data_IF_175487213708
#
_entry.id   IF_175487213708
#
_cell.length_a   1.000
_cell.length_b   1.000
_cell.length_c   1.000
_cell.angle_alpha   90.00
_cell.angle_beta   90.00
_cell.angle_gamma   90.00
#
_symmetry.space_group_name_H-M   'P 1'
#
loop_
_entity.id
_entity.type
_entity.pdbx_description
1 polymer ?
#
# COMPACT_ATOMS: atom_id res chain seq x y z
N UNK A 1 -0.15 28.56 24.39
CA UNK A 1 0.53 28.42 23.15
C UNK A 1 0.86 26.67 22.91
N UNK A 2 1.24 25.77 23.71
CA UNK A 2 1.62 24.12 23.89
C UNK A 2 0.38 23.56 23.09
N UNK A 3 -0.67 23.30 23.44
CA UNK A 3 -1.67 23.05 22.72
C UNK A 3 -1.75 23.34 20.93
N UNK A 4 -1.41 24.50 20.48
CA UNK A 4 -1.32 25.33 19.47
C UNK A 4 -0.39 24.44 18.45
N UNK A 5 0.54 23.90 19.08
CA UNK A 5 1.58 23.80 18.67
C UNK A 5 1.25 22.26 18.23
N UNK A 6 0.65 21.18 19.11
CA UNK A 6 0.56 20.08 19.10
C UNK A 6 -0.39 19.37 17.84
N UNK A 7 -1.34 20.39 17.87
CA UNK A 7 -2.35 20.52 16.91
C UNK A 7 -1.60 21.02 15.28
N UNK A 8 -0.98 21.71 15.43
CA UNK A 8 -0.15 21.73 13.99
C UNK A 8 0.74 21.15 13.42
N UNK A 9 1.59 20.25 14.87
CA UNK A 9 2.08 19.09 14.44
C UNK A 9 1.46 17.50 14.17
N UNK A 10 0.00 17.43 14.72
CA UNK A 10 -0.47 16.60 14.11
C UNK A 10 -1.23 16.85 12.69
N UNK A 11 -1.92 17.75 12.51
CA UNK A 11 -2.02 18.36 10.89
C UNK A 11 -1.07 17.94 9.66
N UNK A 12 0.57 18.19 10.31
CA UNK A 12 1.19 18.27 9.71
C UNK A 12 1.66 16.25 9.22
N UNK A 13 1.45 15.71 10.70
CA UNK A 13 1.39 14.31 10.75
C UNK A 13 0.78 13.62 9.58
N UNK A 14 -0.89 14.18 9.44
CA UNK A 14 -2.12 13.70 9.15
C UNK A 14 -1.40 14.09 6.70
N UNK A 15 -0.73 15.14 7.16
CA UNK A 15 -0.37 15.32 5.78
C UNK A 15 0.46 14.17 5.21
N UNK A 16 1.89 14.65 6.21
CA UNK A 16 2.83 13.18 5.46
C UNK A 16 2.29 11.55 5.55
N UNK A 17 1.76 11.35 6.52
CA UNK A 17 0.66 10.20 6.46
C UNK A 17 0.01 9.78 5.05
N UNK A 18 -0.94 10.74 4.39
CA UNK A 18 -1.91 10.54 3.15
C UNK A 18 -0.56 10.61 2.52
N UNK A 19 0.63 11.42 2.04
CA UNK A 19 1.55 11.58 0.98
C UNK A 19 2.40 9.48 0.94
N UNK A 20 2.71 9.16 2.33
CA UNK A 20 3.00 7.71 2.70
C UNK A 20 2.58 6.85 2.08
N UNK A 21 0.77 7.33 2.08
CA UNK A 21 -0.31 6.53 1.98
C UNK A 21 -0.25 5.94 -0.15
N UNK A 22 0.03 7.54 -0.55
CA UNK A 22 -0.11 7.28 -2.07
C UNK A 22 1.23 6.51 -2.47
N UNK A 23 2.00 7.03 -2.01
CA UNK A 23 3.54 6.38 -2.23
C UNK A 23 3.67 4.62 -2.31
N UNK A 24 2.76 4.25 -1.19
CA UNK A 24 2.77 3.09 -1.01
C UNK A 24 1.59 2.42 -2.23
N UNK A 25 0.39 2.95 -2.43
CA UNK A 25 -0.67 2.53 -3.51
C UNK A 25 0.17 2.64 -4.63
N UNK A 26 1.00 3.59 -4.98
CA UNK A 26 1.85 4.17 -6.28
C UNK A 26 2.71 2.25 -6.55
N UNK A 27 3.64 2.43 -5.23
CA UNK A 27 4.54 0.97 -5.39
C UNK A 27 3.63 -0.26 -5.32
N UNK A 28 2.97 -0.62 -4.68
CA UNK A 28 1.68 -1.71 -5.08
C UNK A 28 0.91 -2.10 -6.30
N UNK A 29 0.87 -0.52 -7.14
CA UNK A 29 -0.04 -1.25 -8.16
C UNK A 29 1.02 -1.04 -9.07
N UNK A 30 2.32 -0.36 -9.25
CA UNK A 30 3.45 -0.78 -9.85
C UNK A 30 4.02 -2.58 -9.53
N UNK A 31 4.20 -2.82 -8.76
CA UNK A 31 4.28 -4.16 -8.38
C UNK A 31 3.65 -5.35 -8.75
N UNK A 32 1.89 -4.50 -8.47
CA UNK A 32 1.36 -6.04 -9.41
C UNK A 32 1.47 -5.85 -10.53
N UNK A 33 1.73 -4.77 -11.35
CA UNK A 33 1.06 -4.74 -12.92
C UNK A 33 2.73 -5.83 -13.10
N UNK A 34 3.96 -5.12 -12.56
CA UNK A 34 4.85 -5.86 -13.30
C UNK A 34 5.04 -7.58 -13.03
N UNK A 35 4.35 -7.86 -11.76
CA UNK A 35 3.97 -9.02 -11.66
C UNK A 35 3.33 -10.07 -12.50
N UNK A 36 2.18 -9.14 -13.21
CA UNK A 36 1.30 -9.66 -14.02
C UNK A 36 1.92 -9.83 -15.60
N UNK A 37 2.53 -8.60 -15.55
CA UNK A 37 3.57 -8.85 -16.79
C UNK A 37 4.64 -10.25 -17.13
N UNK A 38 5.59 -10.21 -15.63
CA UNK A 38 6.36 -11.45 -15.54
C UNK A 38 5.79 -13.11 -15.40
N UNK A 39 4.36 -12.58 -14.85
CA UNK A 39 3.43 -13.99 -15.01
C UNK A 39 3.29 -14.43 -16.59
N UNK A 40 2.75 -13.46 -17.67
CA UNK A 40 2.86 -13.29 -18.66
C UNK A 40 3.67 -13.97 -19.72
N UNK A 41 4.91 -13.71 -19.15
CA UNK A 41 6.29 -13.94 -19.80
C UNK A 41 6.30 -15.08 -19.34
N UNK A 42 6.21 -15.65 -18.32
CA UNK A 42 6.64 -17.28 -18.22
C UNK A 42 5.78 -17.99 -18.57
N UNK A 43 4.09 -17.66 -18.68
CA UNK A 43 3.06 -18.49 -19.76
C UNK A 43 3.78 -18.35 -21.16
N UNK A 44 4.30 -17.50 -21.35
CA UNK A 44 4.87 -17.46 -23.20
C UNK A 44 5.73 -18.67 -22.90
N UNK A 45 6.50 -18.86 -22.06
CA UNK A 45 8.18 -19.15 -21.94
C UNK A 45 7.49 -20.55 -21.61
N UNK A 46 6.41 -21.08 -20.89
CA UNK A 46 6.28 -22.54 -20.58
C UNK A 46 5.45 -22.78 -22.13
N UNK A 47 4.36 -22.15 -22.55
CA UNK A 47 3.81 -22.44 -23.78
C UNK A 47 5.04 -22.91 -24.81
N UNK A 48 5.89 -22.65 -24.97
CA UNK A 48 6.88 -22.73 -26.23
C UNK A 48 8.07 -24.21 -25.95
N UNK A 49 8.04 -23.99 -24.56
CA UNK A 49 8.74 -24.97 -24.02
C UNK A 49 7.84 -26.36 -24.43
N UNK A 50 6.71 -26.27 -24.05
CA UNK A 50 5.64 -27.73 -24.32
C UNK A 50 5.44 -27.66 -25.64
N UNK A 51 5.10 -27.03 -26.10
CA UNK A 51 5.51 -26.67 -27.76
C UNK A 51 6.74 -27.70 -28.34
N UNK A 52 7.98 -27.40 -27.67
CA UNK A 52 9.09 -28.08 -28.41
C UNK A 52 9.05 -29.77 -27.63
N UNK A 53 8.91 -29.93 -26.39
CA UNK A 53 8.53 -31.50 -26.04
C UNK A 53 8.08 -32.03 -26.74
N UNK A 54 6.72 -31.41 -27.06
CA UNK A 54 5.31 -32.51 -28.08
C UNK A 54 5.80 -32.75 -28.98
N UNK A 55 6.68 -31.59 -29.90
CA UNK A 55 7.37 -31.98 -31.13
C UNK A 55 8.63 -33.05 -30.67
N UNK A 56 9.22 -32.69 -29.88
CA UNK A 56 10.42 -34.19 -29.84
C UNK A 56 9.87 -35.38 -29.43
N UNK A 57 8.37 -35.24 -28.38
CA UNK A 57 7.53 -36.07 -27.87
C UNK A 57 6.86 -37.32 -29.45
N UNK A 58 6.87 -36.45 -30.26
CA UNK A 58 5.93 -36.95 -31.84
C UNK A 58 7.27 -37.77 -32.69
N UNK A 59 8.38 -37.33 -32.71
CA UNK A 59 9.54 -37.53 -32.99
C UNK A 59 10.20 -39.09 -33.07
N UNK A 60 10.02 -39.14 -31.50
CA UNK A 60 10.43 -40.19 -30.72
C UNK A 60 9.63 -41.17 -30.57
N UNK A 61 8.30 -40.97 -30.77
CA UNK A 61 6.93 -41.98 -30.85
C UNK A 61 7.28 -42.41 -32.19
N UNK A 62 7.50 -41.80 -33.62
CA UNK A 62 7.54 -42.39 -35.08
C UNK A 62 8.56 -43.13 -35.21
N UNK A 63 10.35 -42.79 -34.20
CA UNK A 63 11.35 -44.31 -34.15
C UNK A 63 10.66 -44.99 -33.32
N UNK A 64 9.90 -45.17 -32.27
CA UNK A 64 9.45 -46.23 -31.84
C UNK A 64 8.71 -47.30 -32.24
N UNK A 65 7.95 -46.65 -33.18
CA UNK A 65 7.32 -47.26 -34.50
C UNK A 65 8.06 -47.85 -35.35
N UNK A 66 8.94 -47.56 -35.54
CA UNK A 66 9.83 -47.99 -36.74
C UNK A 66 11.19 -49.28 -36.41
N UNK A 67 10.69 -49.50 -34.75
CA UNK A 67 11.78 -50.16 -34.11
C UNK A 67 13.10 -49.54 -33.65
N UNK A 68 13.13 -48.41 -34.22
CA UNK A 68 14.63 -47.82 -33.92
C UNK A 68 14.85 -47.73 -32.83
N UNK A 69 13.59 -47.38 -31.76
CA UNK A 69 14.43 -46.53 -30.46
C UNK A 69 14.15 -47.89 -29.06
N UNK A 70 14.06 -47.66 -27.98
CA UNK A 70 13.50 -48.56 -26.83
C UNK A 70 12.24 -47.92 -26.44
N UNK A 71 11.37 -48.72 -25.60
CA UNK A 71 10.56 -48.05 -24.84
C UNK A 71 11.10 -47.24 -23.32
N UNK A 72 12.03 -47.33 -22.83
CA UNK A 72 12.27 -46.58 -22.07
C UNK A 72 12.80 -45.14 -22.09
N UNK A 73 13.22 -45.12 -23.35
CA UNK A 73 13.58 -43.55 -24.09
C UNK A 73 11.86 -43.17 -24.69
N UNK A 74 10.84 -44.16 -24.79
CA UNK A 74 9.91 -43.77 -24.78
C UNK A 74 8.90 -43.14 -23.73
N UNK A 75 8.64 -43.75 -22.51
CA UNK A 75 8.77 -43.39 -21.50
C UNK A 75 9.37 -42.12 -20.79
N UNK A 76 10.66 -41.48 -20.84
CA UNK A 76 11.13 -40.81 -20.62
C UNK A 76 11.06 -39.80 -21.54
N UNK A 77 10.76 -39.69 -22.82
CA UNK A 77 10.21 -38.23 -23.05
C UNK A 77 8.36 -38.13 -23.15
N UNK A 78 7.91 -39.38 -22.41
CA UNK A 78 6.58 -39.40 -22.08
C UNK A 78 6.18 -38.49 -20.87
N UNK A 79 7.15 -38.88 -19.63
CA UNK A 79 7.37 -38.26 -18.50
C UNK A 79 7.39 -36.66 -18.47
N UNK A 80 8.69 -36.26 -19.65
CA UNK A 80 9.22 -34.70 -19.80
C UNK A 80 7.84 -34.29 -20.47
N UNK A 81 7.22 -34.77 -21.30
CA UNK A 81 5.79 -34.10 -21.87
C UNK A 81 5.02 -33.95 -20.45
N UNK A 82 4.35 -35.18 -19.79
CA UNK A 82 3.53 -34.35 -18.70
C UNK A 82 4.46 -33.22 -17.74
N UNK A 83 5.58 -33.43 -16.99
CA UNK A 83 6.00 -32.44 -16.77
C UNK A 83 6.19 -31.25 -17.54
N UNK A 84 6.19 -30.80 -18.51
CA UNK A 84 6.08 -29.60 -19.81
C UNK A 84 4.74 -29.13 -19.58
N UNK A 85 3.37 -30.21 -20.06
CA UNK A 85 1.90 -29.73 -19.40
C UNK A 85 1.81 -29.44 -17.98
N UNK A 86 2.27 -29.71 -16.78
CA UNK A 86 2.08 -28.92 -15.73
C UNK A 86 2.57 -27.77 -15.42
N UNK A 87 3.91 -27.55 -16.18
CA UNK A 87 4.31 -26.28 -16.04
C UNK A 87 3.42 -25.23 -16.62
N UNK A 88 3.13 -25.30 -17.84
CA UNK A 88 2.34 -25.14 -18.61
C UNK A 88 0.90 -24.74 -18.17
N UNK A 89 0.54 -25.45 -17.39
CA UNK A 89 -1.28 -25.35 -16.54
C UNK A 89 -0.82 -24.59 -15.53
N UNK A 90 0.60 -24.63 -14.63
CA UNK A 90 0.67 -23.37 -13.65
C UNK A 90 0.66 -22.03 -13.67
N UNK A 91 1.66 -21.55 -14.77
CA UNK A 91 2.02 -20.82 -15.24
C UNK A 91 0.83 -19.98 -15.78
N UNK A 92 -0.06 -20.95 -16.58
CA UNK A 92 -1.86 -20.19 -16.78
C UNK A 92 -2.37 -19.91 -15.44
N UNK A 93 -2.27 -20.52 -14.54
CA UNK A 93 -2.83 -20.36 -13.31
C UNK A 93 -2.58 -19.02 -12.29
N UNK A 94 -1.12 -18.95 -12.38
CA UNK A 94 -0.05 -17.86 -12.10
C UNK A 94 -1.07 -16.76 -12.74
N UNK A 95 -0.54 -16.57 -14.18
CA UNK A 95 -0.99 -15.59 -14.75
C UNK A 95 -2.64 -14.85 -14.64
N UNK A 96 -4.00 -16.07 -14.68
CA UNK A 96 -5.06 -15.49 -14.18
C UNK A 96 -5.11 -14.93 -13.19
N UNK A 97 -4.45 -15.61 -11.68
CA UNK A 97 -4.46 -14.89 -10.45
C UNK A 97 -3.89 -13.44 -10.71
N UNK A 98 -2.73 -13.04 -11.44
CA UNK A 98 -2.03 -12.21 -11.64
C UNK A 98 -2.68 -10.99 -11.95
N UNK A 99 -3.79 -11.46 -12.86
CA UNK A 99 -4.43 -10.46 -13.55
C UNK A 99 -5.67 -10.31 -12.71
N UNK A 100 -6.63 -11.30 -11.93
CA UNK A 100 -7.20 -10.63 -11.32
C UNK A 100 -7.01 -10.06 -9.92
N UNK A 101 -5.48 -9.95 -9.52
CA UNK A 101 -5.26 -9.17 -8.67
C UNK A 101 -5.34 -7.67 -9.23
N UNK A 102 -4.64 -7.77 -10.32
CA UNK A 102 -4.65 -6.14 -11.33
C UNK A 102 -5.85 -5.43 -11.02
N UNK A 103 -6.48 -6.55 -11.79
CA UNK A 103 -8.30 -5.49 -11.79
C UNK A 103 -8.70 -5.55 -10.73
N UNK A 104 -8.41 -6.21 -9.37
CA UNK A 104 -9.26 -5.55 -8.38
C UNK A 104 -8.69 -4.62 -7.90
N UNK A 105 -7.30 -3.98 -8.00
CA UNK A 105 -7.12 -2.93 -7.70
C UNK A 105 -7.08 -2.23 -8.52
N UNK A 106 -7.89 -2.10 -9.35
CA UNK A 106 -8.40 -1.28 -10.71
C UNK A 106 -9.70 -0.97 -10.07
N UNK A 107 -9.75 -1.72 -9.27
CA UNK A 107 -11.42 -1.43 -8.86
C UNK A 107 -12.49 -1.94 -9.65
N UNK A 108 -11.87 -3.13 -11.13
CA UNK A 108 -12.96 -3.51 -12.04
C UNK A 108 -13.17 -4.89 -11.34
N UNK A 109 -13.91 -5.60 -12.42
CA UNK A 109 -14.19 -6.71 -12.51
C UNK A 109 -13.15 -7.93 -12.40
N UNK A 110 -12.81 -8.81 -11.47
CA UNK A 110 -11.86 -9.78 -11.42
C UNK A 110 -11.62 -10.29 -12.78
N UNK A 111 -12.46 -10.72 -13.77
CA UNK A 111 -12.36 -11.27 -14.89
C UNK A 111 -12.64 -10.59 -16.41
N UNK A 112 -12.94 -8.95 -16.12
CA UNK A 112 -12.72 -8.11 -16.93
C UNK A 112 -11.04 -8.24 -17.65
N UNK A 113 -11.73 -8.11 -18.87
CA UNK A 113 -10.38 -8.30 -20.24
C UNK A 113 -9.42 -7.08 -20.34
N UNK A 114 -8.20 -7.93 -20.19
CA UNK A 114 -7.02 -6.74 -19.90
C UNK A 114 -6.52 -6.66 -21.14
N UNK A 115 -6.16 -5.34 -21.93
CA UNK A 115 -6.11 -5.28 -23.19
C UNK A 115 -4.28 -5.82 -23.83
N UNK A 116 -3.67 -5.10 -23.01
CA UNK A 116 -2.30 -5.15 -23.51
C UNK A 116 -1.67 -5.08 -21.75
N UNK A 117 -0.44 -5.99 -21.73
CA UNK A 117 0.60 -6.03 -20.87
C UNK A 117 2.35 -5.47 -21.35
N UNK A 118 2.70 -4.65 -21.10
CA UNK A 118 4.04 -4.21 -21.59
C UNK A 118 4.81 -5.18 -21.53
N UNK A 119 5.98 -5.55 -22.25
CA UNK A 119 7.09 -6.83 -21.91
C UNK A 119 8.16 -6.40 -21.56
N UNK A 120 8.34 -7.10 -20.49
CA UNK A 120 9.68 -6.61 -19.54
C UNK A 120 10.31 -7.39 -20.72
N UNK A 121 11.02 -5.60 -20.62
CA UNK A 121 12.44 -5.18 -21.51
C UNK A 121 13.73 -5.60 -20.70
N UNK A 122 15.25 -6.23 -20.51
CA UNK A 122 16.50 -6.05 -19.84
C UNK A 122 17.00 -4.32 -20.12
N UNK A 123 16.24 -3.72 -19.70
CA UNK A 123 16.46 -1.62 -19.96
C UNK A 123 16.58 -1.75 -18.46
N UNK A 124 17.72 -2.00 -17.49
CA UNK A 124 17.59 -1.06 -16.31
C UNK A 124 18.14 0.27 -17.11
N UNK A 125 17.29 1.29 -16.41
CA UNK A 125 17.67 2.70 -16.66
C UNK A 125 19.06 2.80 -15.51
N UNK A 126 19.54 4.22 -16.01
CA UNK A 126 20.26 4.49 -15.49
C UNK A 126 20.21 5.06 -13.88
N UNK A 127 20.40 4.29 -12.74
CA UNK A 127 20.04 5.35 -11.64
C UNK A 127 20.93 6.33 -11.10
N UNK A 128 20.79 7.77 -11.44
CA UNK A 128 21.55 8.39 -10.57
C UNK A 128 21.79 8.05 -8.93
N UNK A 129 22.67 8.70 -8.40
CA UNK A 129 23.04 7.76 -7.75
C UNK A 129 23.17 9.58 -6.75
N UNK A 130 21.88 10.07 -5.85
CA UNK A 130 21.73 10.96 -5.27
C UNK A 130 22.65 10.99 -3.83
N UNK A 131 22.85 12.35 -3.45
CA UNK A 131 23.48 11.95 -1.76
C UNK A 131 22.43 11.74 -1.12
N UNK A 132 22.95 10.74 0.40
CA UNK A 132 22.13 10.50 1.29
C UNK A 132 20.94 11.79 1.60
N UNK A 133 21.81 12.58 1.88
CA UNK A 133 21.06 13.81 2.46
C UNK A 133 19.17 14.69 1.21
N UNK A 134 20.06 14.49 0.31
CA UNK A 134 18.61 14.36 -0.56
C UNK A 134 18.00 13.60 -0.92
N UNK A 135 18.40 12.37 -0.89
CA UNK A 135 17.44 10.78 -0.41
C UNK A 135 16.70 11.32 0.95
N UNK A 136 16.80 11.35 2.10
CA UNK A 136 16.26 11.30 2.90
C UNK A 136 15.22 12.63 3.04
N UNK A 137 15.64 13.97 2.43
CA UNK A 137 14.81 15.39 2.44
C UNK A 137 13.85 14.96 1.43
N UNK A 138 13.80 13.84 0.48
CA UNK A 138 12.29 13.55 0.02
C UNK A 138 11.57 12.82 0.52
N UNK A 139 11.92 11.98 1.63
CA UNK A 139 11.33 10.81 1.99
C UNK A 139 10.24 11.75 3.41
N UNK A 140 8.84 11.04 3.35
CA UNK A 140 7.84 11.41 4.50
C UNK A 140 8.21 10.87 5.22
N UNK A 141 8.54 9.68 5.29
CA UNK A 141 8.17 9.05 6.75
C UNK A 141 9.92 9.54 7.25
N UNK A 142 11.24 9.91 6.86
CA UNK A 142 11.88 10.54 7.44
C UNK A 142 11.56 11.98 7.98
N UNK A 143 10.95 12.74 7.32
CA UNK A 143 10.09 14.01 7.24
C UNK A 143 9.11 13.81 8.50
N UNK A 144 8.20 12.65 8.74
CA UNK A 144 7.36 12.43 9.99
C UNK A 144 7.84 12.44 11.19
N UNK A 145 9.15 11.85 11.47
CA UNK A 145 9.84 11.43 12.21
C UNK A 145 10.46 12.78 13.02
N UNK A 146 10.78 13.57 12.11
CA UNK A 146 11.43 15.18 13.26
C UNK A 146 9.95 15.94 13.33
N UNK A 147 8.83 15.60 12.65
CA UNK A 147 7.73 16.35 13.23
C UNK A 147 6.96 15.51 14.20
N UNK A 148 7.21 14.04 14.72
CA UNK A 148 6.84 13.73 15.71
C UNK A 148 8.08 13.62 17.33
N UNK A 149 9.00 14.03 17.12
CA UNK A 149 10.29 14.48 17.62
C UNK A 149 9.22 16.24 18.02
N UNK A 150 8.81 16.87 17.53
CA UNK A 150 8.66 18.32 17.60
C UNK A 150 7.36 18.25 18.25
N UNK A 151 6.61 17.32 17.87
CA UNK A 151 5.23 17.40 18.80
C UNK A 151 5.75 16.48 20.21
N UNK A 152 6.21 15.84 20.60
CA UNK A 152 7.33 15.12 21.61
C UNK A 152 7.38 16.41 22.50
N UNK A 153 8.19 17.32 22.12
CA UNK A 153 8.58 18.22 22.92
C UNK A 153 7.62 19.21 23.24
N UNK A 154 6.97 19.44 22.48
CA UNK A 154 5.58 20.35 22.95
C UNK A 154 4.75 19.67 23.57
N UNK A 155 4.34 18.57 23.70
CA UNK A 155 3.62 17.61 24.74
C UNK A 155 4.64 17.63 26.12
N UNK A 156 5.55 17.65 26.23
CA UNK A 156 6.23 17.42 27.12
C UNK A 156 6.40 19.27 27.97
N UNK A 157 6.35 20.39 27.14
CA UNK A 157 6.04 21.52 27.52
C UNK A 157 4.58 21.88 28.02
N UNK A 158 3.81 21.29 27.15
CA UNK A 158 2.30 20.95 27.87
C UNK A 158 1.80 20.76 29.47
N UNK A 159 2.93 19.56 29.67
CA UNK A 159 3.12 18.96 30.39
C UNK A 159 3.14 19.65 31.67
N UNK A 160 4.41 20.39 31.51
CA UNK A 160 5.26 21.20 32.20
C UNK A 160 4.50 22.23 32.83
N UNK A 161 3.31 23.17 31.91
CA UNK A 161 2.57 23.63 32.23
C UNK A 161 1.64 24.00 32.77
N UNK A 162 0.98 22.58 33.70
CA UNK A 162 0.09 22.21 34.81
C UNK A 162 0.97 22.47 36.11
N UNK A 163 2.08 23.02 36.47
CA UNK A 163 2.51 23.19 37.34
C UNK A 163 2.96 24.93 37.75
N UNK A 164 2.65 25.48 36.55
CA UNK A 164 1.95 27.16 36.98
C UNK A 164 1.12 27.59 36.79
N UNK A 165 0.59 28.24 37.78
CA UNK A 165 -0.16 28.77 38.38
C UNK A 165 -1.09 29.16 37.22
N UNK A 166 -2.51 28.82 37.22
CA UNK A 166 -3.61 28.76 35.41
C UNK A 166 -4.50 30.18 36.18
N UNK A 167 -4.71 31.19 35.51
CA UNK A 167 -5.12 32.15 35.08
C UNK A 167 -6.58 32.07 34.53
N UNK A 168 -7.75 31.64 35.09
CA UNK A 168 -9.25 31.66 34.07
C UNK A 168 -10.14 32.72 34.58
N UNK A 169 -10.31 33.08 33.36
CA UNK A 169 -11.58 34.28 33.63
C UNK A 169 -12.51 33.79 33.05
N UNK A 170 -13.65 33.91 33.49
CA UNK A 170 -15.31 33.55 33.03
C UNK A 170 -16.27 34.95 33.57
N UNK A 171 -16.82 34.52 31.96
CA UNK A 171 -18.01 35.94 31.70
C UNK A 171 -19.49 34.73 31.89
N UNK A 172 -20.39 33.87 32.95
CA UNK A 172 -21.48 33.81 32.76
C UNK A 172 -22.52 34.76 32.44
N UNK A 173 -23.57 34.83 31.39
CA UNK A 173 -24.74 34.93 31.36
C UNK A 173 -25.97 34.48 31.11
N UNK A 174 -26.98 34.54 31.36
CA UNK A 174 -27.85 33.12 31.54
C UNK A 174 -29.28 33.92 32.10
N UNK A 175 -30.39 33.20 32.05
CA UNK A 175 -31.73 33.34 32.31
C UNK A 175 -31.63 32.00 33.33
N UNK A 176 -31.80 32.68 35.22
CA UNK A 176 -31.62 31.60 35.72
C UNK A 176 -33.34 31.57 36.10
N UNK A 177 -33.30 30.29 35.83
CA UNK A 177 -35.22 29.59 35.84
C UNK A 177 -35.17 29.16 37.75
N UNK A 178 -34.23 29.55 38.45
CA UNK A 178 -34.45 29.08 39.97
C UNK A 178 -35.95 29.48 39.96
N UNK A 179 -36.42 28.28 40.68
CA UNK A 179 -38.06 28.36 41.46
C UNK A 179 -38.54 30.12 41.87
N UNK A 180 -39.47 30.64 40.72
CA UNK A 180 -40.00 31.91 40.65
C UNK A 180 -40.47 31.87 42.40
N UNK A 181 -40.17 31.88 43.21
CA UNK A 181 -40.75 32.48 44.77
C UNK A 181 -41.23 33.82 44.45
N UNK A 182 -43.16 34.09 43.86
CA UNK A 182 -43.56 35.05 44.41
C UNK A 182 -43.03 35.63 43.10
N UNK A 183 -43.40 35.55 41.67
CA UNK A 183 -44.23 36.61 40.46
C UNK A 183 -42.84 37.93 40.20
N UNK A 184 -41.49 37.72 40.96
CA UNK A 184 -40.30 38.83 40.73
C UNK A 184 -39.72 38.32 39.46
N UNK A 185 -39.93 39.31 38.45
CA UNK A 185 -38.72 38.63 37.75
C UNK A 185 -37.18 39.35 37.97
N UNK A 186 -36.52 38.04 38.15
CA UNK A 186 -35.05 38.18 38.88
C UNK A 186 -34.38 38.93 37.71
N UNK A 187 -33.68 39.81 37.40
CA UNK A 187 -32.39 40.67 36.67
C UNK A 187 -31.43 40.25 36.37
N UNK A 188 -31.37 39.50 35.06
CA UNK A 188 -30.02 39.18 34.43
C UNK A 188 -29.07 39.97 35.48
N UNK A 189 -28.53 39.19 36.28
CA UNK A 189 -26.82 39.70 36.77
C UNK A 189 -25.64 38.97 35.59
N UNK A 190 -24.93 39.97 35.07
CA UNK A 190 -23.81 38.80 34.53
C UNK A 190 -23.20 38.65 35.41
N UNK A 191 -22.42 37.53 35.70
CA UNK A 191 -21.49 36.86 36.91
C UNK A 191 -20.39 37.04 35.62
N UNK A 192 -19.34 37.70 36.31
CA UNK A 192 -17.74 37.67 36.05
C UNK A 192 -16.76 37.65 36.84
N UNK A 193 -15.99 36.55 36.93
CA UNK A 193 -14.58 35.98 37.53
C UNK A 193 -13.72 35.59 37.17
N UNK A 194 -12.95 35.85 38.12
CA UNK A 194 -11.30 35.07 38.22
C UNK A 194 -11.05 34.68 38.88
N UNK A 195 -10.73 33.16 38.15
CA UNK A 195 -10.20 31.87 39.26
C UNK A 195 -8.59 31.56 38.95
N UNK A 196 -7.94 31.42 39.98
CA UNK A 196 -6.30 31.53 40.17
C UNK A 196 -5.89 29.39 40.63
N UNK A 197 -5.73 29.19 39.96
CA UNK A 197 -5.68 27.40 40.59
C UNK A 197 -4.40 26.92 40.23
#
# INVERSE_FOLDING_TARGET
MARKKIAKADEELDKLATELTLDQIHYQSDAVYWNASAALATLKAAARFEGIVSQQYNIIQDRFNDGAISRTDLLMISTRKKEAELQYIKARQNYTLALQQLNILMGVKPDAAVDSLCEIGMHCPPVDLLSLDEVLSRRADYAGTHVSIARSEAQRKAALSQYNPQLSMFLATGWDTGIAYMGQDVPHTPIAGINLN
#
